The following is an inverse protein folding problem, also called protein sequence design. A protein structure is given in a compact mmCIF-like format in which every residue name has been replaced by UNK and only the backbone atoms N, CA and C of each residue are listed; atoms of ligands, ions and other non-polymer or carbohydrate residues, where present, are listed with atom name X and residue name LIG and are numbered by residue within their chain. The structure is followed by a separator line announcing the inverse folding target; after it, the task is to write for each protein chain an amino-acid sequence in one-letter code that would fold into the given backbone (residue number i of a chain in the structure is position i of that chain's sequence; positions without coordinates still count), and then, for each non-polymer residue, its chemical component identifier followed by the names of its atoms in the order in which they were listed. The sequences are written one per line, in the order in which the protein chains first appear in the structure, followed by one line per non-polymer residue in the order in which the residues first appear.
data_IF_585627672195
#
_entry.id   IF_585627672195
#
_cell.length_a   1.000
_cell.length_b   1.000
_cell.length_c   1.000
_cell.angle_alpha   90.00
_cell.angle_beta   90.00
_cell.angle_gamma   90.00
#
_symmetry.space_group_name_H-M   'P 1'
#
loop_
_entity.id
_entity.type
_entity.pdbx_description
1 polymer ?
#
# COMPACT_ATOMS: atom_id res chain seq x y z
N UNK A 1 -6.29 -17.51 16.76
CA UNK A 1 -7.10 -17.78 15.75
C UNK A 1 -8.39 -16.49 15.45
N UNK A 2 -9.09 -16.63 16.83
CA UNK A 2 -10.36 -15.87 17.31
C UNK A 2 -9.65 -14.35 17.61
N UNK A 3 -8.69 -14.25 18.20
CA UNK A 3 -7.96 -12.94 18.44
C UNK A 3 -8.26 -12.24 16.84
N UNK A 4 -7.55 -12.85 15.71
CA UNK A 4 -7.40 -12.38 14.50
C UNK A 4 -8.82 -12.40 13.85
N UNK A 5 -10.31 -13.03 14.26
CA UNK A 5 -11.31 -12.60 13.60
C UNK A 5 -11.77 -11.56 14.22
N UNK A 6 -11.75 -10.90 15.66
CA UNK A 6 -11.84 -9.90 16.28
C UNK A 6 -11.46 -8.66 15.28
N UNK A 7 -10.02 -8.80 15.33
CA UNK A 7 -9.69 -7.72 14.33
C UNK A 7 -9.82 -7.67 12.88
N UNK A 8 -9.95 -8.46 12.43
CA UNK A 8 -10.72 -8.58 10.93
C UNK A 8 -12.20 -7.95 10.89
N UNK A 9 -12.68 -8.37 12.35
CA UNK A 9 -14.17 -7.78 12.12
C UNK A 9 -13.75 -5.78 12.42
N UNK A 10 -12.65 -5.77 13.06
CA UNK A 10 -12.35 -4.36 13.83
C UNK A 10 -11.92 -3.54 12.41
N UNK A 11 -11.28 -4.20 11.65
CA UNK A 11 -11.07 -3.62 10.26
C UNK A 11 -12.38 -3.37 9.50
N UNK A 12 -12.50 -4.30 9.21
CA UNK A 12 -14.00 -4.40 7.93
C UNK A 12 -15.10 -3.20 8.49
N UNK A 13 -14.65 -2.85 9.72
CA UNK A 13 -16.06 -1.73 10.80
C UNK A 13 -15.19 -0.17 9.97
N UNK A 14 -13.81 -0.09 10.22
CA UNK A 14 -13.14 0.44 10.26
C UNK A 14 -12.72 1.25 8.38
N UNK A 15 -13.04 0.35 7.86
CA UNK A 15 -13.45 0.81 5.97
C UNK A 15 -14.50 0.70 5.82
N UNK A 16 -15.73 0.15 6.49
CA UNK A 16 -16.92 1.11 6.25
C UNK A 16 -17.00 2.03 6.98
N UNK A 17 -16.30 2.76 7.98
CA UNK A 17 -16.52 4.20 8.75
C UNK A 17 -15.94 5.12 7.69
N UNK A 18 -14.67 4.36 6.84
CA UNK A 18 -14.11 5.91 6.01
C UNK A 18 -14.85 5.97 4.69
N UNK A 19 -15.52 4.63 4.35
CA UNK A 19 -16.35 5.11 3.40
C UNK A 19 -17.38 5.68 3.32
N UNK A 20 -17.77 6.26 4.67
CA UNK A 20 -19.29 6.69 4.85
C UNK A 20 -18.54 8.28 5.07
N UNK A 21 -17.88 8.20 5.54
CA UNK A 21 -17.60 9.46 5.96
C UNK A 21 -16.54 10.84 4.46
N UNK A 22 -15.93 9.90 3.78
CA UNK A 22 -16.24 10.75 2.30
C UNK A 22 -16.49 10.55 1.23
N UNK A 23 -17.54 11.64 1.66
CA UNK A 23 -18.69 12.53 0.14
C UNK A 23 -17.94 12.64 -1.07
N UNK A 24 -16.37 12.89 -0.95
CA UNK A 24 -15.60 13.74 -2.34
C UNK A 24 -14.35 12.48 -2.28
N UNK A 25 -13.89 11.86 -3.65
CA UNK A 25 -12.94 11.31 -4.00
C UNK A 25 -11.67 11.86 -3.45
N UNK A 26 -11.45 10.59 -2.15
CA UNK A 26 -10.39 10.00 -1.92
C UNK A 26 -10.17 8.33 -2.91
N UNK A 27 -9.09 8.39 -3.49
CA UNK A 27 -9.09 7.39 -4.56
C UNK A 27 -8.28 5.81 -3.24
N UNK A 28 -8.07 5.86 -2.60
CA UNK A 28 -8.22 4.85 -1.15
C UNK A 28 -8.95 5.19 -0.25
N UNK A 29 -10.29 4.16 -0.64
CA UNK A 29 -11.18 4.01 0.60
C UNK A 29 -11.18 2.40 0.76
N UNK A 30 -10.95 2.00 0.81
CA UNK A 30 -11.00 0.13 0.32
C UNK A 30 -9.62 -0.35 0.39
N UNK A 31 -9.31 -1.23 1.28
CA UNK A 31 -8.29 -2.46 1.34
C UNK A 31 -8.32 -3.39 0.74
N UNK A 32 -8.19 -3.68 -0.33
CA UNK A 32 -8.39 -5.16 -1.45
C UNK A 32 -7.20 -6.25 -0.56
N UNK A 33 -6.46 -5.61 -0.19
CA UNK A 33 -5.96 -7.25 0.14
C UNK A 33 -6.50 -7.20 2.00
N UNK A 34 -6.52 -6.47 2.40
CA UNK A 34 -7.33 -6.61 3.79
C UNK A 34 -8.53 -7.33 3.93
N UNK A 35 -9.78 -6.76 2.96
CA UNK A 35 -10.58 -7.53 2.95
C UNK A 35 -10.65 -8.83 2.18
N UNK A 36 -9.32 -9.17 1.37
CA UNK A 36 -9.27 -11.04 1.20
C UNK A 36 -9.02 -11.24 2.06
N UNK A 37 -8.04 -10.78 2.75
CA UNK A 37 -7.62 -11.70 4.48
C UNK A 37 -8.42 -11.63 5.83
N UNK A 38 -9.66 -10.87 5.33
CA UNK A 38 -10.73 -11.00 6.01
C UNK A 38 -11.61 -12.58 5.63
N UNK A 39 -11.61 -12.45 4.31
CA UNK A 39 -12.59 -13.50 3.41
C UNK A 39 -11.38 -14.63 4.40
N UNK A 40 -10.73 -15.03 4.17
CA UNK A 40 -9.57 -16.25 4.23
C UNK A 40 -9.43 -16.93 5.80
N UNK A 41 -9.99 -16.04 6.55
CA UNK A 41 -10.55 -15.91 8.00
C UNK A 41 -11.35 -16.00 8.19
N UNK A 42 -12.68 -15.49 7.81
CA UNK A 42 -14.29 -16.01 7.90
C UNK A 42 -14.32 -17.27 7.74
N UNK A 43 -13.69 -17.47 5.98
CA UNK A 43 -13.78 -18.86 5.84
C UNK A 43 -13.36 -20.13 6.30
N UNK A 44 -11.76 -19.56 7.15
CA UNK A 44 -11.46 -20.70 8.23
C UNK A 44 -12.14 -20.92 9.69
N UNK A 45 -13.10 -20.25 9.78
CA UNK A 45 -14.69 -20.26 10.73
C UNK A 45 -15.57 -21.01 10.34
N UNK A 46 -15.70 -21.33 8.78
CA UNK A 46 -16.72 -21.83 8.11
C UNK A 46 -18.07 -20.64 8.19
N UNK A 47 -17.41 -19.42 8.35
CA UNK A 47 -18.74 -18.50 7.75
C UNK A 47 -18.71 -17.94 6.68
N UNK A 48 -19.01 -19.22 5.82
CA UNK A 48 -19.17 -19.41 4.45
C UNK A 48 -20.20 -17.82 3.67
N UNK A 49 -20.80 -17.28 4.00
CA UNK A 49 -21.00 -15.97 3.45
C UNK A 49 -20.48 -14.95 4.14
N UNK A 50 -20.05 -14.44 5.06
CA UNK A 50 -19.47 -13.26 5.24
C UNK A 50 -18.09 -13.81 4.47
N UNK A 51 -17.24 -14.83 4.18
CA UNK A 51 -16.31 -14.63 3.54
C UNK A 51 -16.50 -14.36 2.08
N UNK A 52 -17.66 -15.23 1.65
CA UNK A 52 -18.18 -14.89 0.25
C UNK A 52 -18.29 -13.22 0.02
N UNK A 53 -19.03 -12.48 1.20
CA UNK A 53 -19.34 -11.06 1.10
C UNK A 53 -17.34 -10.49 0.94
N UNK A 54 -16.98 -10.78 1.42
CA UNK A 54 -15.35 -10.25 1.91
C UNK A 54 -14.68 -10.08 0.70
N UNK A 55 -14.48 -11.78 -0.06
CA UNK A 55 -14.13 -11.79 -1.04
C UNK A 55 -14.90 -11.33 -2.52
N UNK A 56 -16.03 -10.91 -2.27
CA UNK A 56 -16.97 -10.09 -3.17
C UNK A 56 -16.31 -8.49 -3.26
N UNK A 57 -15.79 -7.84 -2.08
CA UNK A 57 -15.88 -6.83 -1.55
C UNK A 57 -13.91 -6.48 -2.29
N UNK A 58 -13.29 -7.51 -2.07
CA UNK A 58 -12.33 -7.70 -2.10
C UNK A 58 -11.48 -7.37 -4.03
N UNK A 59 -12.66 -8.47 -4.57
CA UNK A 59 -13.00 -8.25 -5.71
C UNK A 59 -13.30 -6.98 -6.25
N UNK A 60 -14.33 -6.50 -5.96
CA UNK A 60 -14.64 -4.91 -6.21
C UNK A 60 -13.08 -4.24 -6.28
N UNK A 61 -12.53 -3.99 -5.02
CA UNK A 61 -11.22 -3.46 -4.64
C UNK A 61 -10.17 -3.48 -6.12
N UNK A 62 -9.97 -4.89 -5.70
CA UNK A 62 -8.90 -4.95 -6.81
C UNK A 62 -9.55 -4.47 -8.36
N UNK A 63 -10.32 -4.03 -8.66
CA UNK A 63 -10.90 -3.38 -10.14
C UNK A 63 -10.51 -2.13 -9.67
N UNK A 64 -10.74 -1.50 -9.24
CA UNK A 64 -10.16 -0.10 -8.72
C UNK A 64 -8.63 -0.11 -8.73
N UNK A 65 -8.32 -0.99 -8.11
CA UNK A 65 -6.59 -0.87 -7.33
C UNK A 65 -5.99 -0.90 -9.35
N UNK A 66 -6.40 -1.62 -9.96
CA UNK A 66 -5.86 -1.92 -11.32
C UNK A 66 -5.64 -0.61 -12.32
N UNK A 67 -7.35 0.15 -11.84
CA UNK A 67 -6.72 1.38 -12.24
C UNK A 67 -6.07 2.41 -11.80
N UNK A 68 -6.22 2.67 -10.45
CA UNK A 68 -5.46 3.70 -9.81
C UNK A 68 -4.38 3.35 -9.26
N UNK A 69 -3.51 1.84 -9.54
CA UNK A 69 -2.06 1.59 -8.82
C UNK A 69 -2.02 0.69 -9.67
N UNK A 70 -2.24 0.77 -10.57
CA UNK A 70 -2.03 -0.79 -11.54
C UNK A 70 -1.67 -2.30 -11.02
N UNK A 71 -1.96 -2.12 -10.05
CA UNK A 71 -1.66 -3.51 -9.38
C UNK A 71 -3.20 -4.64 -9.73
N UNK A 72 -2.69 -5.91 -10.59
CA UNK A 72 -3.81 -6.56 -11.13
C UNK A 72 -4.38 -7.22 -9.80
N UNK A 73 -5.84 -7.92 -9.94
CA UNK A 73 -6.34 -9.05 -8.88
C UNK A 73 -5.42 -10.35 -9.45
N UNK A 74 -5.05 -11.14 -7.96
CA UNK A 74 -4.81 -12.22 -8.26
C UNK A 74 -5.57 -13.28 -8.25
N UNK A 75 -5.33 -14.51 -8.74
CA UNK A 75 -5.88 -15.27 -9.57
C UNK A 75 -6.72 -16.30 -8.98
N UNK A 76 -6.31 -16.14 -7.04
CA UNK A 76 -7.03 -16.93 -6.13
C UNK A 76 -8.43 -16.09 -5.87
N UNK A 77 -8.68 -15.07 -6.00
CA UNK A 77 -10.00 -14.30 -5.68
C UNK A 77 -11.11 -14.91 -6.42
N UNK A 78 -10.75 -15.39 -7.78
CA UNK A 78 -11.58 -15.74 -8.51
C UNK A 78 -11.78 -17.26 -8.36
N UNK A 79 -10.90 -18.02 -7.59
CA UNK A 79 -10.75 -19.55 -7.25
C UNK A 79 -12.12 -19.40 -6.23
N UNK A 80 -11.87 -18.46 -5.16
CA UNK A 80 -12.43 -18.53 -4.14
C UNK A 80 -13.60 -18.02 -4.20
N UNK A 81 -14.23 -16.93 -5.15
CA UNK A 81 -15.57 -16.31 -5.69
C UNK A 81 -16.49 -17.30 -6.06
N UNK A 82 -15.61 -17.82 -6.90
CA UNK A 82 -16.40 -19.24 -7.38
C UNK A 82 -16.98 -20.47 -7.02
N UNK A 83 -15.95 -21.03 -5.89
CA UNK A 83 -16.12 -21.81 -5.15
C UNK A 83 -16.99 -21.86 -3.93
N UNK A 84 -17.10 -20.32 -3.44
CA UNK A 84 -18.19 -20.28 -2.54
C UNK A 84 -19.50 -19.79 -3.23
N UNK A 85 -19.52 -19.36 -4.11
CA UNK A 85 -20.86 -19.01 -5.10
C UNK A 85 -21.77 -20.09 -5.26
N UNK A 86 -20.95 -21.03 -5.77
CA UNK A 86 -21.32 -22.66 -6.24
C UNK A 86 -21.74 -23.30 -4.87
N UNK A 87 -20.59 -23.12 -3.78
CA UNK A 87 -21.03 -23.79 -2.36
C UNK A 87 -22.66 -23.34 -2.01
N UNK A 88 -22.64 -22.05 -1.88
CA UNK A 88 -23.82 -21.56 -1.02
C UNK A 88 -24.79 -21.46 -2.25
N UNK A 89 -24.60 -21.77 -3.56
CA UNK A 89 -26.27 -21.87 -4.49
C UNK A 89 -26.20 -21.01 -5.01
N UNK A 90 -25.18 -20.00 -4.95
CA UNK A 90 -25.86 -18.22 -5.65
C UNK A 90 -25.42 -18.21 -6.95
N UNK A 91 -25.99 -19.24 -8.18
CA UNK A 91 -25.62 -19.71 -9.27
C UNK A 91 -25.74 -18.47 -10.37
N UNK A 92 -25.96 -17.23 -9.97
CA UNK A 92 -26.21 -16.47 -11.40
C UNK A 92 -24.90 -15.86 -10.94
N UNK A 93 -24.53 -14.95 -9.46
CA UNK A 93 -23.07 -14.79 -9.69
C UNK A 93 -21.81 -15.64 -9.52
N UNK A 94 -22.08 -17.13 -9.48
CA UNK A 94 -21.03 -17.79 -9.99
C UNK A 94 -20.95 -17.91 -11.43
N UNK A 95 -22.55 -17.75 -12.22
CA UNK A 95 -21.59 -17.82 -13.84
C UNK A 95 -21.42 -16.67 -14.13
N UNK A 96 -21.70 -15.39 -13.33
CA UNK A 96 -21.34 -13.97 -14.15
C UNK A 96 -19.90 -13.89 -13.85
N UNK A 97 -19.39 -14.22 -12.82
CA UNK A 97 -17.61 -14.41 -12.68
C UNK A 97 -17.13 -15.47 -13.43
N UNK A 98 -17.63 -16.73 -13.60
CA UNK A 98 -16.73 -18.05 -14.66
C UNK A 98 -16.97 -17.23 -16.03
N UNK A 99 -17.33 -16.31 -16.66
CA UNK A 99 -17.14 -15.60 -17.51
C UNK A 99 -15.61 -15.16 -17.67
N UNK A 100 -15.69 -14.24 -16.50
CA UNK A 100 -14.16 -13.33 -16.69
C UNK A 100 -12.91 -14.63 -15.64
N UNK A 101 -13.35 -15.78 -15.03
CA UNK A 101 -12.22 -16.68 -14.45
C UNK A 101 -12.16 -18.10 -15.41
N UNK A 102 -12.78 -18.10 -16.57
CA UNK A 102 -12.82 -19.13 -17.52
C UNK A 102 -11.54 -19.95 -17.62
N UNK A 103 -10.14 -19.70 -17.06
CA UNK A 103 -9.21 -20.74 -17.37
C UNK A 103 -8.98 -21.35 -15.98
N UNK A 104 -10.17 -20.67 -14.77
CA UNK A 104 -9.33 -21.82 -13.22
C UNK A 104 -9.74 -23.05 -13.34
N UNK A 105 -8.94 -23.54 -12.64
CA UNK A 105 -9.21 -24.93 -12.22
C UNK A 105 -9.53 -24.78 -10.45
N UNK A 106 -10.89 -24.65 -10.64
CA UNK A 106 -11.66 -24.75 -9.48
C UNK A 106 -11.69 -25.79 -8.31
N UNK A 107 -11.17 -25.62 -7.39
CA UNK A 107 -10.98 -26.82 -6.07
C UNK A 107 -12.19 -26.82 -5.42
N UNK A 108 -12.69 -28.29 -5.27
CA UNK A 108 -13.73 -28.13 -4.54
C UNK A 108 -13.52 -27.68 -2.61
N UNK A 109 -15.20 -27.12 -2.16
CA UNK A 109 -14.91 -27.24 -0.84
C UNK A 109 -14.51 -28.12 0.04
N UNK A 110 -14.57 -29.62 -0.41
CA UNK A 110 -14.50 -30.90 0.03
C UNK A 110 -12.75 -31.15 0.11
N UNK A 111 -12.25 -30.92 -1.06
CA UNK A 111 -10.97 -30.92 -1.59
C UNK A 111 -10.45 -29.80 -0.52
N UNK A 112 -10.50 -28.67 0.04
CA UNK A 112 -10.06 -28.05 1.18
C UNK A 112 -10.19 -28.16 2.18
N UNK A 113 -11.34 -29.13 2.68
CA UNK A 113 -11.72 -29.30 4.28
C UNK A 113 -11.12 -30.90 4.35
N UNK A 114 -10.59 -31.42 3.21
CA UNK A 114 -9.51 -32.85 3.65
C UNK A 114 -8.15 -32.48 3.15
N UNK A 115 -7.64 -31.09 2.78
CA UNK A 115 -5.99 -30.96 2.79
C UNK A 115 -6.09 -29.73 3.91
N UNK A 116 -4.67 -29.35 4.15
CA UNK A 116 -4.54 -27.86 5.08
C UNK A 116 -3.85 -27.07 3.67
N UNK A 117 -3.93 -25.48 3.89
CA UNK A 117 -3.80 -25.02 3.62
C UNK A 117 -2.08 -23.87 3.86
N UNK A 118 -1.38 -23.60 3.21
CA UNK A 118 -0.03 -22.88 3.61
C UNK A 118 -0.87 -21.38 2.65
N UNK A 119 -0.72 -20.31 3.61
CA UNK A 119 -0.88 -19.12 2.88
C UNK A 119 0.20 -18.48 3.27
N UNK A 120 1.21 -18.03 2.58
CA UNK A 120 2.41 -17.27 2.49
C UNK A 120 2.65 -16.31 2.09
N UNK A 121 2.86 -15.11 2.74
CA UNK A 121 3.20 -13.74 2.75
C UNK A 121 4.01 -13.48 2.71
N UNK A 122 4.42 -12.43 1.75
CA UNK A 122 6.01 -11.79 1.80
C UNK A 122 6.33 -10.78 1.59
N UNK A 123 6.67 -9.79 2.35
CA UNK A 123 6.91 -8.55 2.75
C UNK A 123 8.19 -7.84 1.84
N UNK A 124 7.98 -7.42 0.79
CA UNK A 124 8.79 -7.05 -0.01
C UNK A 124 9.82 -5.43 0.30
N UNK A 125 10.83 -5.53 0.32
CA UNK A 125 11.37 -3.87 0.26
C UNK A 125 11.11 -2.68 1.17
N UNK A 126 11.29 -1.52 1.06
CA UNK A 126 10.93 -0.65 2.11
C UNK A 126 9.64 0.51 1.32
N UNK A 127 8.83 0.79 2.23
CA UNK A 127 8.40 1.93 1.65
C UNK A 127 8.77 3.01 1.22
N UNK A 128 7.82 4.02 0.18
CA UNK A 128 8.81 5.29 -0.27
C UNK A 128 9.15 6.28 0.76
N UNK A 129 10.11 7.07 0.62
CA UNK A 129 10.06 8.32 1.74
C UNK A 129 9.52 9.22 1.00
N UNK A 130 9.30 10.12 1.82
CA UNK A 130 9.19 11.51 1.57
C UNK A 130 10.41 12.49 2.05
N UNK A 131 10.60 13.12 0.56
CA UNK A 131 11.77 14.27 0.08
C UNK A 131 11.52 15.74 -0.36
N UNK A 132 11.65 16.70 0.08
CA UNK A 132 11.22 18.39 -0.32
C UNK A 132 11.46 18.26 -1.78
N UNK A 133 10.51 18.83 -2.41
CA UNK A 133 10.24 19.14 -3.97
C UNK A 133 10.19 20.48 -4.00
N UNK A 134 11.17 21.86 -3.91
CA UNK A 134 11.39 22.77 -3.95
C UNK A 134 11.23 23.92 -5.12
N UNK A 135 10.01 24.56 -5.04
CA UNK A 135 9.98 25.73 -5.84
C UNK A 135 9.96 27.24 -5.94
N UNK A 136 11.01 27.85 -6.15
CA UNK A 136 11.73 28.63 -6.15
C UNK A 136 11.47 29.53 -7.38
N UNK A 137 10.79 31.26 -6.61
CA UNK A 137 10.48 32.09 -7.20
C UNK A 137 10.87 33.12 -6.60
N UNK A 138 11.71 34.21 -8.13
CA UNK A 138 12.23 35.28 -7.26
C UNK A 138 10.43 36.36 -7.49
N UNK A 139 10.59 37.42 -6.70
CA UNK A 139 9.69 38.45 -6.52
C UNK A 139 9.96 39.64 -6.10
N UNK A 140 9.41 40.67 -6.70
CA UNK A 140 9.88 42.09 -6.40
C UNK A 140 9.64 42.26 -4.51
N UNK A 141 10.14 42.63 -3.58
CA UNK A 141 10.25 43.41 -2.98
C UNK A 141 9.73 44.37 -2.96
N UNK A 142 9.52 45.19 -1.69
CA UNK A 142 8.48 46.90 -1.24
C UNK A 142 9.13 47.70 -2.20
N UNK A 143 10.73 47.24 -2.02
CA UNK A 143 11.98 48.18 -2.98
C UNK A 143 11.95 48.18 -4.29
N UNK A 144 11.76 47.18 -4.51
CA UNK A 144 12.09 46.51 -6.43
C UNK A 144 13.06 45.66 -6.21
N UNK A 145 13.55 45.35 -4.86
CA UNK A 145 14.88 44.38 -4.55
C UNK A 145 14.34 43.03 -5.18
N UNK A 146 15.24 41.76 -5.48
CA UNK A 146 14.84 40.17 -5.83
C UNK A 146 14.58 39.69 -4.23
N UNK A 147 13.49 39.57 -4.07
CA UNK A 147 13.13 38.60 -3.10
C UNK A 147 12.89 37.39 -3.13
N UNK A 148 13.04 36.16 -2.84
CA UNK A 148 13.49 34.74 -3.51
C UNK A 148 12.22 33.99 -2.45
N UNK A 149 11.57 33.87 -2.80
CA UNK A 149 10.21 32.30 -2.30
C UNK A 149 10.82 31.23 -2.41
N UNK A 150 11.00 30.62 -1.19
CA UNK A 150 10.84 28.90 -1.42
C UNK A 150 9.12 28.45 -0.91
N UNK A 151 9.18 27.74 -1.81
CA UNK A 151 8.00 26.49 -1.57
C UNK A 151 8.64 25.08 -1.49
N UNK A 152 8.19 24.80 -0.37
CA UNK A 152 8.73 23.16 0.09
C UNK A 152 7.74 22.06 -0.18
N UNK A 153 7.78 21.23 -1.43
CA UNK A 153 6.19 20.13 -1.44
C UNK A 153 6.77 19.05 -1.15
N UNK A 154 6.28 18.13 -0.64
CA UNK A 154 6.37 16.73 -0.57
C UNK A 154 6.55 16.29 -1.90
N UNK A 155 6.97 15.05 -1.66
CA UNK A 155 7.26 14.21 -2.88
C UNK A 155 7.82 12.63 -2.39
N UNK A 156 7.03 11.37 -3.00
CA UNK A 156 7.67 9.94 -2.33
C UNK A 156 8.75 9.83 -3.73
N UNK A 157 10.07 9.64 -3.13
CA UNK A 157 11.14 8.81 -3.93
C UNK A 157 10.83 7.34 -3.57
N UNK A 158 10.45 6.45 -4.63
CA UNK A 158 10.36 4.48 -4.67
C UNK A 158 11.76 4.20 -4.17
N UNK A 159 11.91 3.48 -3.68
CA UNK A 159 13.01 2.40 -2.98
C UNK A 159 12.52 0.80 -3.89
N UNK A 160 13.02 0.74 -4.83
CA UNK A 160 12.40 -0.40 -5.51
C UNK A 160 13.35 -1.71 -5.04
N UNK A 161 11.97 -2.52 -4.62
CA UNK A 161 12.71 -4.03 -4.36
C UNK A 161 13.70 -4.44 -5.37
N UNK A 162 15.21 -4.76 -4.78
CA UNK A 162 15.88 -6.14 -6.34
C UNK A 162 14.71 -7.15 -6.90
N UNK A 163 13.82 -7.77 -5.35
CA UNK A 163 13.40 -8.78 -5.49
C UNK A 163 11.97 -8.63 -6.37
N UNK A 164 11.33 -8.84 -7.50
CA UNK A 164 10.02 -9.41 -8.04
C UNK A 164 9.33 -10.09 -8.13
N UNK A 165 9.72 -11.40 -7.57
CA UNK A 165 8.81 -12.25 -7.14
C UNK A 165 9.27 -13.31 -6.15
N UNK A 166 8.65 -14.58 -5.16
CA UNK A 166 9.10 -15.66 -4.44
C UNK A 166 8.14 -16.59 -5.40
N UNK A 167 9.39 -17.92 -5.27
CA UNK A 167 8.96 -19.03 -5.39
C UNK A 167 9.03 -20.03 -4.61
N UNK A 168 7.90 -20.84 -4.33
CA UNK A 168 7.80 -21.82 -3.06
C UNK A 168 7.75 -22.96 -3.57
N UNK A 169 8.70 -23.71 -3.30
CA UNK A 169 9.46 -25.25 -3.34
C UNK A 169 8.63 -26.21 -2.39
N UNK A 170 7.75 -27.33 -2.55
CA UNK A 170 7.46 -28.31 -1.08
C UNK A 170 8.59 -29.46 -1.69
N UNK A 171 9.39 -29.73 -0.29
CA UNK A 171 10.37 -30.99 -0.98
C UNK A 171 9.29 -32.44 -0.94
N UNK A 172 9.75 -32.96 -1.68
CA UNK A 172 9.12 -34.16 -2.38
C UNK A 172 7.81 -33.70 -3.34
N UNK A 173 7.57 -32.65 -3.52
CA UNK A 173 6.53 -32.26 -4.82
C UNK A 173 6.80 -31.65 -6.03
N UNK A 174 6.65 -32.24 -6.98
CA UNK A 174 7.62 -31.96 -8.48
C UNK A 174 7.06 -30.02 -8.65
N UNK A 175 5.64 -29.75 -7.81
CA UNK A 175 5.22 -28.36 -8.35
C UNK A 175 5.46 -26.76 -7.50
N UNK A 176 6.17 -26.30 -8.38
CA UNK A 176 6.35 -24.73 -7.36
C UNK A 176 4.85 -23.93 -7.52
N UNK A 177 4.93 -23.08 -6.55
CA UNK A 177 4.14 -22.19 -6.47
C UNK A 177 4.35 -20.50 -6.84
N UNK A 178 4.21 -19.66 -7.30
CA UNK A 178 4.54 -18.36 -7.67
C UNK A 178 3.93 -17.30 -6.74
N UNK A 179 4.55 -16.09 -5.82
CA UNK A 179 3.77 -15.40 -5.52
C UNK A 179 3.00 -14.35 -6.34
N UNK A 180 1.88 -13.77 -5.87
CA UNK A 180 1.28 -12.90 -6.61
C UNK A 180 1.17 -11.29 -5.99
N UNK A 181 1.87 -10.50 -6.28
CA UNK A 181 1.49 -8.84 -5.64
C UNK A 181 0.28 -8.79 -5.57
N UNK A 182 -0.10 -8.83 -4.05
CA UNK A 182 -1.33 -8.78 -3.35
C UNK A 182 -1.46 -6.41 -3.34
N UNK A 183 -1.12 -6.12 -2.38
CA UNK A 183 0.09 -4.92 -2.51
C UNK A 183 0.63 -4.30 -2.68
N UNK A 184 0.80 -2.98 -3.49
CA UNK A 184 1.61 -1.90 -4.30
C UNK A 184 1.31 -1.04 -3.05
N UNK A 185 2.15 -1.06 -1.82
CA UNK A 185 2.37 0.18 -1.04
C UNK A 185 2.76 1.26 -1.61
N UNK A 186 4.12 1.57 -2.13
CA UNK A 186 4.79 2.26 -3.03
C UNK A 186 3.41 3.24 -4.29
N UNK A 187 2.72 2.05 -4.74
CA UNK A 187 1.94 2.72 -5.82
C UNK A 187 0.76 3.87 -5.31
N UNK A 188 0.34 3.01 -4.20
CA UNK A 188 -0.61 3.00 -2.79
C UNK A 188 -0.45 4.93 -2.67
N UNK A 189 0.66 5.02 -1.95
CA UNK A 189 1.58 6.21 -1.13
C UNK A 189 1.19 7.13 -2.09
N UNK A 190 2.09 7.21 -3.53
CA UNK A 190 2.51 8.18 -4.32
C UNK A 190 1.09 8.55 -4.43
N UNK A 191 0.07 7.53 -5.32
CA UNK A 191 -1.42 8.40 -5.71
C UNK A 191 -2.12 8.95 -4.50
N UNK A 192 -1.99 8.62 -3.32
CA UNK A 192 -2.46 9.15 -2.30
C UNK A 192 -2.09 10.60 -1.92
N UNK A 193 -0.60 11.08 -1.97
CA UNK A 193 0.20 12.34 -2.58
C UNK A 193 -0.63 12.79 -3.45
N UNK A 194 -0.77 12.52 -4.64
CA UNK A 194 -0.72 13.53 -5.98
C UNK A 194 -2.67 13.83 -6.05
N UNK A 195 -3.59 12.89 -5.36
CA UNK A 195 -5.13 12.91 -4.98
C UNK A 195 -4.81 14.57 -3.86
N UNK A 196 -3.65 14.61 -2.96
CA UNK A 196 -4.19 15.54 -1.90
C UNK A 196 -3.02 16.50 -2.38
N UNK A 197 -1.95 17.02 -3.44
CA UNK A 197 -0.72 17.63 -3.98
C UNK A 197 -1.37 18.77 -4.30
N UNK A 198 -2.84 19.30 -4.70
CA UNK A 198 -3.53 20.33 -4.37
C UNK A 198 -3.81 21.76 -2.80
N UNK A 199 -4.03 20.78 -2.82
CA UNK A 199 -4.42 20.92 -1.01
C UNK A 199 -2.92 21.30 -0.59
N UNK A 200 -1.91 20.74 -0.22
CA UNK A 200 -1.04 20.67 0.73
C UNK A 200 -0.12 21.99 -0.28
N UNK A 201 0.01 22.36 -1.42
CA UNK A 201 0.12 23.77 -2.38
C UNK A 201 -0.35 24.41 -1.95
N UNK A 202 -1.69 24.70 -2.12
CA UNK A 202 -2.55 25.83 -1.50
C UNK A 202 -1.86 26.01 0.10
N UNK A 203 -1.93 25.41 0.95
CA UNK A 203 -1.54 25.70 2.23
C UNK A 203 0.09 26.14 2.17
N UNK A 204 0.90 25.77 1.60
CA UNK A 204 2.54 25.96 1.24
C UNK A 204 2.61 27.09 1.04
N UNK A 205 1.73 27.83 -0.04
CA UNK A 205 1.89 29.11 -0.96
C UNK A 205 1.00 30.28 0.36
N UNK A 206 0.45 29.80 0.71
CA UNK A 206 -0.58 30.60 2.32
C UNK A 206 0.81 30.68 3.11
N UNK A 207 1.32 30.10 3.95
CA UNK A 207 2.51 29.85 4.55
C UNK A 207 3.85 30.69 3.93
N UNK A 208 4.19 30.82 2.57
CA UNK A 208 4.72 31.08 2.03
C UNK A 208 4.86 32.68 2.31
N UNK A 209 3.38 32.88 1.68
CA UNK A 209 2.81 34.41 1.62
C UNK A 209 3.26 35.53 3.20
N UNK A 210 2.78 34.45 3.77
CA UNK A 210 2.61 34.92 5.34
C UNK A 210 3.67 35.32 5.80
N UNK A 211 4.70 34.21 5.52
CA UNK A 211 6.14 34.88 5.41
C UNK A 211 7.04 36.19 4.88
N UNK A 212 6.63 35.75 3.29
CA UNK A 212 7.00 37.53 3.09
C UNK A 212 6.63 38.44 3.68
N UNK A 213 5.37 38.99 3.73
CA UNK A 213 4.60 40.10 4.36
C UNK A 213 5.11 40.05 5.35
N UNK A 214 5.52 39.32 6.70
CA UNK A 214 6.26 39.51 7.89
C UNK A 214 7.36 40.09 7.47
N UNK A 215 8.49 39.60 6.62
CA UNK A 215 9.60 39.96 5.83
C UNK A 215 9.61 41.38 5.25
N UNK A 216 8.44 41.45 4.91
CA UNK A 216 8.43 43.22 4.09
C UNK A 216 8.11 44.20 5.08
N UNK A 217 7.31 43.70 6.40
CA UNK A 217 7.26 44.46 7.46
C UNK A 217 8.13 44.79 8.20
N UNK A 218 8.90 43.66 8.73
CA UNK A 218 10.03 43.68 9.39
C UNK A 218 11.12 44.79 8.44
N UNK A 219 11.60 44.81 6.99
CA UNK A 219 12.18 45.90 6.71
C UNK A 219 12.15 46.98 6.40
N UNK A 220 10.53 47.29 6.38
CA UNK A 220 10.13 48.51 6.12
C UNK A 220 10.09 49.25 7.69
N UNK A 221 10.05 48.26 8.67
CA UNK A 221 10.58 49.39 10.27
C UNK A 221 11.40 49.51 10.37
N UNK A 222 12.54 48.58 9.90
CA UNK A 222 14.45 48.86 10.08
C UNK A 222 14.29 49.66 9.17
N UNK A 223 13.67 49.73 8.08
CA UNK A 223 14.40 51.20 7.58
C UNK A 223 14.14 52.72 7.33
N UNK A 224 12.68 52.56 8.08
CA UNK A 224 12.51 53.88 8.66
C UNK A 224 13.18 54.24 10.10
N UNK A 225 13.43 53.28 11.08
CA UNK A 225 14.14 53.68 12.41
C UNK A 225 15.73 53.90 12.10
N UNK A 226 15.94 52.65 11.04
CA UNK A 226 17.86 52.82 10.97
C UNK A 226 18.39 53.38 9.76
N UNK A 227 17.30 53.68 8.63
CA UNK A 227 17.87 54.39 7.16
C UNK A 227 18.04 52.90 6.74
N UNK A 228 17.81 52.83 5.08
CA UNK A 228 17.41 52.72 4.20
C UNK A 228 18.36 51.28 3.40
N UNK A 229 19.37 51.73 4.09
CA UNK A 229 20.76 50.69 4.07
C UNK A 229 20.64 49.50 5.39
N UNK A 230 20.09 49.33 6.78
CA UNK A 230 19.68 48.45 7.63
C UNK A 230 18.40 48.16 7.32
N UNK A 231 17.76 48.37 6.14
CA UNK A 231 16.84 47.92 6.28
C UNK A 231 16.57 46.41 4.38
N UNK A 232 17.81 47.32 3.84
CA UNK A 232 17.73 46.09 2.94
C UNK A 232 19.11 45.19 3.44
N UNK A 233 19.79 45.52 4.29
CA UNK A 233 20.20 43.99 5.48
C UNK A 233 19.42 43.08 6.31
N UNK A 234 18.68 44.05 6.98
CA UNK A 234 17.91 43.10 7.79
C UNK A 234 16.89 42.25 6.41
N UNK A 235 16.21 43.17 5.46
CA UNK A 235 15.59 42.26 4.75
C UNK A 235 16.33 41.00 3.40
N UNK A 236 17.36 41.27 3.49
CA UNK A 236 18.38 40.29 3.15
C UNK A 236 18.47 39.38 4.12
N UNK A 237 18.80 39.25 5.21
CA UNK A 237 19.07 38.38 6.37
C UNK A 237 17.64 37.46 6.63
N UNK A 238 16.28 38.00 6.29
CA UNK A 238 15.37 37.26 6.59
C UNK A 238 15.07 36.63 5.33
N UNK A 239 15.18 36.94 4.45
CA UNK A 239 15.35 36.02 3.02
C UNK A 239 15.80 35.19 3.12
N UNK A 240 16.96 34.91 4.12
CA UNK A 240 17.77 33.47 3.91
C UNK A 240 17.22 32.82 4.86
N UNK A 241 16.80 33.68 5.52
CA UNK A 241 16.26 32.46 7.11
C UNK A 241 15.12 31.95 6.90
N UNK A 242 14.45 32.82 5.98
CA UNK A 242 12.73 32.71 5.64
C UNK A 242 13.04 31.08 4.46
N UNK A 243 14.03 31.07 3.56
CA UNK A 243 14.17 30.27 2.39
C UNK A 243 14.71 28.77 3.14
N UNK A 244 15.69 28.95 4.33
CA UNK A 244 16.53 28.03 5.04
C UNK A 244 15.35 27.58 6.11
N UNK A 245 14.27 28.27 6.51
CA UNK A 245 13.66 27.17 7.65
C UNK A 245 12.51 26.85 6.47
N UNK A 246 12.32 26.86 5.20
CA UNK A 246 11.18 26.13 4.35
C UNK A 246 11.00 24.86 4.01
N UNK A 247 10.76 23.77 5.04
CA UNK A 247 10.63 22.62 4.31
C UNK A 247 9.17 21.71 4.41
N UNK A 248 8.96 20.80 3.89
CA UNK A 248 7.34 19.81 3.70
C UNK A 248 7.62 18.90 4.79
N UNK A 249 6.00 18.28 5.09
CA UNK A 249 6.22 17.46 5.81
C UNK A 249 6.17 16.49 5.07
N UNK A 250 7.40 15.63 5.88
CA UNK A 250 8.39 14.25 5.31
C UNK A 250 7.84 13.52 5.95
N UNK A 251 6.76 13.39 7.25
CA UNK A 251 6.25 12.32 7.80
C UNK A 251 5.81 11.30 7.05
N UNK A 252 6.15 10.01 6.93
CA UNK A 252 5.77 8.54 6.80
C UNK A 252 6.26 7.23 7.40
N UNK A 253 5.01 6.66 7.17
CA UNK A 253 5.65 5.35 7.73
C UNK A 253 6.93 4.44 6.59
N UNK A 254 8.11 4.55 7.31
CA UNK A 254 9.42 4.02 6.56
C UNK A 254 9.29 2.63 6.86
N UNK A 255 9.05 2.10 7.51
CA UNK A 255 9.09 0.71 8.06
C UNK A 255 7.91 -0.32 7.05
N UNK A 256 7.59 0.17 7.00
CA UNK A 256 6.20 -0.31 6.01
C UNK A 256 7.11 -1.56 4.38
N UNK A 257 6.77 -2.32 4.42
CA UNK A 257 7.33 -3.12 2.97
C UNK A 257 6.31 -1.89 1.97
N UNK A 258 7.91 -2.00 0.76
CA UNK A 258 7.36 -1.32 -0.34
C UNK A 258 6.07 -2.45 -1.18
N UNK A 259 5.83 -3.40 -0.97
CA UNK A 259 5.09 -4.10 -1.71
C UNK A 259 5.00 -5.56 -0.82
N UNK A 260 3.60 -6.05 -1.01
CA UNK A 260 3.21 -7.21 -0.07
C UNK A 260 2.75 -8.19 -1.33
N UNK A 261 3.29 -9.34 -1.36
CA UNK A 261 2.86 -10.66 -1.73
C UNK A 261 2.44 -12.03 -1.37
N UNK A 262 1.83 -12.58 -1.78
CA UNK A 262 1.13 -13.71 -1.11
C UNK A 262 0.68 -14.91 -2.31
N UNK A 263 1.43 -16.27 -1.79
CA UNK A 263 0.82 -17.28 -2.83
C UNK A 263 -0.13 -18.26 -1.32
N UNK A 264 -0.64 -19.66 -2.30
CA UNK A 264 -1.41 -20.08 -1.34
C UNK A 264 -0.99 -21.54 -1.96
N UNK A 265 -0.83 -22.41 -0.92
CA UNK A 265 -0.48 -23.98 -1.35
C UNK A 265 -1.26 -24.64 -0.43
N UNK A 266 -1.92 -25.88 -1.19
CA UNK A 266 -2.85 -26.76 -0.85
C UNK A 266 -1.63 -27.91 -0.57
N UNK A 267 -1.86 -28.81 0.69
CA UNK A 267 -1.40 -29.95 0.82
C UNK A 267 -1.95 -30.89 1.71
N UNK A 268 -1.96 -31.93 1.41
CA UNK A 268 -2.68 -32.94 2.11
C UNK A 268 -2.40 -33.44 3.55
N UNK A 269 -2.84 -33.51 4.75
CA UNK A 269 -2.33 -34.02 6.36
C UNK A 269 -0.53 -34.29 6.19
N UNK A 270 -0.11 -33.48 6.84
CA UNK A 270 1.87 -34.52 7.35
C UNK A 270 2.61 -33.00 7.66
N UNK A 271 3.86 -33.57 7.41
CA UNK A 271 4.88 -32.72 8.13
C UNK A 271 5.91 -32.36 6.69
N UNK A 272 5.99 -31.22 6.06
CA UNK A 272 6.68 -30.58 5.37
C UNK A 272 8.07 -29.64 5.60
N UNK A 273 8.54 -30.08 4.49
CA UNK A 273 9.80 -29.05 4.74
C UNK A 273 9.25 -27.92 3.27
N UNK A 274 9.06 -26.52 3.25
CA UNK A 274 9.74 -25.73 2.18
C UNK A 274 10.74 -24.88 1.75
N UNK A 275 11.08 -25.16 0.76
CA UNK A 275 12.18 -23.66 0.12
C UNK A 275 11.26 -22.97 -0.47
N UNK A 276 11.90 -21.27 -0.04
CA UNK A 276 11.01 -20.39 -0.86
C UNK A 276 12.97 -19.53 -1.40
N UNK A 277 12.51 -19.36 -2.96
CA UNK A 277 13.44 -18.78 -3.81
C UNK A 277 13.15 -17.28 -4.14
N UNK A 278 13.66 -16.52 -3.85
CA UNK A 278 13.43 -14.69 -3.74
C UNK A 278 14.25 -14.59 -5.37
N UNK A 279 13.38 -13.83 -6.32
CA UNK A 279 13.68 -14.10 -7.26
C UNK A 279 13.63 -12.53 -7.76
N UNK A 280 14.91 -12.25 -8.61
CA UNK A 280 15.08 -11.12 -8.64
C UNK A 280 14.67 -10.68 -10.68
N UNK A 281 14.69 -9.41 -10.96
CA UNK A 281 13.80 -8.83 -12.30
C UNK A 281 14.32 -9.62 -13.48
N UNK A 282 15.42 -9.92 -13.12
CA UNK A 282 16.50 -10.64 -14.33
C UNK A 282 16.23 -12.02 -14.34
N UNK A 283 15.52 -12.91 -13.45
CA UNK A 283 15.34 -14.21 -13.33
C UNK A 283 16.39 -15.13 -12.24
N UNK A 284 16.97 -14.31 -11.44
CA UNK A 284 18.28 -14.77 -10.89
C UNK A 284 17.94 -15.05 -9.33
N UNK A 285 18.19 -15.93 -8.94
CA UNK A 285 17.89 -16.46 -7.58
C UNK A 285 19.03 -15.37 -6.19
N UNK A 286 18.08 -14.81 -5.98
CA UNK A 286 18.54 -13.89 -4.96
C UNK A 286 18.98 -13.87 -3.54
N UNK A 287 18.33 -15.05 -3.15
CA UNK A 287 18.20 -15.72 -1.97
C UNK A 287 17.16 -16.68 -2.04
N UNK A 288 17.73 -17.68 -0.80
CA UNK A 288 16.59 -18.58 -0.50
C UNK A 288 16.89 -18.71 0.66
N UNK A 289 15.46 -19.54 1.28
CA UNK A 289 14.97 -19.88 2.78
C UNK A 289 14.17 -21.01 2.76
N UNK A 290 14.81 -22.10 4.18
CA UNK A 290 14.24 -23.27 4.18
C UNK A 290 13.41 -23.02 5.57
N UNK A 291 12.31 -23.52 5.54
CA UNK A 291 11.63 -24.12 6.45
C UNK A 291 11.39 -25.72 6.79
N UNK A 292 12.04 -25.66 7.68
CA UNK A 292 11.38 -27.20 8.05
C UNK A 292 10.19 -27.65 9.25
N UNK A 293 10.08 -28.77 9.49
CA UNK A 293 8.70 -29.16 10.30
C UNK A 293 7.45 -28.06 10.27
N UNK A 294 6.79 -28.26 8.84
CA UNK A 294 5.81 -27.51 8.72
C UNK A 294 4.37 -28.64 8.95
N UNK A 295 4.27 -28.59 10.04
CA UNK A 295 2.84 -29.28 10.26
C UNK A 295 1.54 -28.73 9.37
N UNK A 296 1.10 -29.67 8.67
CA UNK A 296 -0.17 -29.12 8.12
C UNK A 296 -1.06 -30.17 8.55
N UNK A 297 -2.81 -29.43 8.31
CA UNK A 297 -3.98 -30.50 9.20
C UNK A 297 -4.96 -29.88 7.90
N UNK A 298 -5.56 -31.23 8.29
CA UNK A 298 -6.59 -31.14 7.15
C UNK A 298 -7.83 -29.96 7.93
N UNK A 299 -8.28 -29.12 6.99
CA UNK A 299 -9.29 -28.43 6.79
C UNK A 299 -8.66 -26.98 7.96
N UNK A 300 -7.38 -26.73 8.23
CA UNK A 300 -6.85 -25.61 9.06
C UNK A 300 -5.46 -24.89 7.77
N UNK A 301 -5.90 -23.83 8.07
CA UNK A 301 -4.62 -22.60 7.21
C UNK A 301 -2.60 -22.19 7.88
N UNK A 302 -1.98 -22.31 7.69
CA UNK A 302 -1.19 -22.18 8.61
C UNK A 302 -0.86 -21.09 7.75
N UNK A 303 -0.24 -19.96 8.26
CA UNK A 303 0.45 -18.76 8.21
C UNK A 303 1.88 -18.68 8.12
N UNK A 304 2.53 -18.48 7.00
CA UNK A 304 4.36 -18.11 6.76
C UNK A 304 4.24 -16.51 6.59
N UNK A 305 4.72 -16.01 7.14
CA UNK A 305 5.41 -14.82 6.93
C UNK A 305 6.69 -13.91 6.89
N UNK A 306 7.33 -13.98 5.57
CA UNK A 306 8.45 -13.22 5.80
C UNK A 306 8.84 -11.75 5.38
N UNK A 307 9.56 -11.22 6.05
CA UNK A 307 10.50 -9.67 5.54
C UNK A 307 11.61 -9.64 5.02
N UNK A 308 11.57 -9.29 3.84
CA UNK A 308 12.83 -9.15 3.16
C UNK A 308 13.37 -7.47 2.35
N UNK A 309 14.45 -6.79 2.96
CA UNK A 309 15.05 -6.02 2.90
C UNK A 309 16.01 -5.81 1.81
N UNK A 310 15.60 -6.01 0.58
CA UNK A 310 16.55 -5.73 -0.61
C UNK A 310 16.05 -5.17 -1.93
#
# INVERSE_FOLDING_TARGET
MDDALVEARKVDHKLNLYNDKYEKKNVYKEDAFARYLSGILYEYRGELNDAYISYSKAYMAYKDYRRSYGTAMPIFIGEDLLRLSRALGLYDEYKKHQGEFNNIKLKDIKELQSNGEIIFIYLSGRAPFKEDFFIDAPVPDVSGQPYYLRIALPRFAPQPSQIAYAKIYIRGKNSEEKTYLVEDITAIAKKNLEDRIGRITAKAVARVALKFTAAQTAKKAAAEKYGKDAGILVGGLINIASVATEEADKRSWRTLPAQIQMARVLLSPGSYSMEVHYIGAGGEILEKRVFTDISIKAGKKKFLTQRIIR
#
